data_IF_912653328326
#
_entry.id   IF_912653328326
#
_cell.length_a   1.000
_cell.length_b   1.000
_cell.length_c   1.000
_cell.angle_alpha   90.00
_cell.angle_beta   90.00
_cell.angle_gamma   90.00
#
_symmetry.space_group_name_H-M   'P 1'
#
loop_
_entity.id
_entity.type
_entity.pdbx_description
1 polymer ?
#
# COMPACT_ATOMS: atom_id res chain seq x y z
N UNK A 1 52.87 28.05 41.01
CA UNK A 1 51.83 27.08 41.00
C UNK A 1 50.82 26.87 39.93
N UNK A 2 51.72 25.71 38.75
CA UNK A 2 50.23 25.17 37.72
C UNK A 2 49.46 24.42 37.89
N UNK A 3 48.15 24.35 38.31
CA UNK A 3 47.33 23.46 38.72
C UNK A 3 46.89 22.76 37.15
N UNK A 4 46.97 21.55 37.06
CA UNK A 4 46.27 20.70 36.26
C UNK A 4 45.13 19.84 36.49
N UNK A 5 44.22 20.78 35.50
CA UNK A 5 42.72 20.42 35.92
C UNK A 5 43.01 19.27 34.75
N UNK A 6 42.10 17.36 35.39
CA UNK A 6 41.96 16.54 34.62
C UNK A 6 40.61 16.66 34.48
N UNK A 7 40.73 16.40 33.06
CA UNK A 7 39.18 16.70 32.59
C UNK A 7 38.82 14.55 32.04
N UNK A 8 38.47 13.89 33.12
CA UNK A 8 37.96 12.62 32.81
C UNK A 8 36.77 12.37 31.97
N UNK A 9 36.97 12.29 30.50
CA UNK A 9 36.18 11.57 29.94
C UNK A 9 35.42 10.76 29.96
N UNK A 10 34.19 10.87 30.20
CA UNK A 10 33.36 9.43 30.72
C UNK A 10 32.36 9.72 29.02
N UNK A 11 33.44 7.84 28.52
CA UNK A 11 33.06 7.28 27.46
C UNK A 11 31.68 6.34 27.68
N UNK A 12 30.34 7.16 27.51
CA UNK A 12 29.26 6.84 26.90
C UNK A 12 29.14 5.57 26.41
N UNK A 13 29.17 4.23 26.90
CA UNK A 13 29.18 2.82 25.87
C UNK A 13 27.54 3.03 25.54
N UNK A 14 27.37 3.50 24.15
CA UNK A 14 25.84 2.85 23.70
C UNK A 14 26.30 1.70 23.83
N UNK A 15 24.97 0.97 24.76
CA UNK A 15 24.79 -0.49 24.44
C UNK A 15 23.97 -0.35 22.98
N UNK A 16 24.76 -1.23 22.08
CA UNK A 16 23.60 -1.50 20.82
C UNK A 16 23.20 -2.43 21.13
N UNK A 17 21.89 -2.06 21.89
CA UNK A 17 20.54 -3.14 22.24
C UNK A 17 20.57 -3.77 20.25
N UNK A 18 20.96 -5.17 19.89
CA UNK A 18 20.43 -5.54 18.56
C UNK A 18 19.06 -6.34 18.93
N UNK A 19 18.25 -4.71 18.43
CA UNK A 19 16.90 -5.32 17.76
C UNK A 19 16.74 -5.82 17.01
N UNK A 20 16.32 -7.47 17.37
CA UNK A 20 16.25 -8.22 16.46
C UNK A 20 14.68 -7.90 16.11
N UNK A 21 14.49 -6.87 15.18
CA UNK A 21 13.27 -6.26 14.99
C UNK A 21 12.27 -7.36 13.82
N UNK A 22 11.96 -8.41 14.22
CA UNK A 22 11.04 -9.41 13.46
C UNK A 22 10.29 -8.16 12.90
N UNK A 23 10.25 -8.00 11.74
CA UNK A 23 9.70 -7.09 10.90
C UNK A 23 7.99 -7.52 11.15
N UNK A 24 6.92 -7.07 11.67
CA UNK A 24 5.99 -7.87 11.28
C UNK A 24 5.24 -8.05 9.86
N UNK A 25 4.42 -8.97 9.85
CA UNK A 25 3.89 -9.02 8.41
C UNK A 25 2.57 -8.04 8.46
N UNK A 26 2.45 -7.37 7.25
CA UNK A 26 1.02 -6.57 6.92
C UNK A 26 0.49 -7.14 6.01
N UNK A 27 -1.28 -6.66 6.20
CA UNK A 27 -1.83 -7.22 5.43
C UNK A 27 -2.54 -5.89 5.23
N UNK A 28 -2.97 -5.65 3.98
CA UNK A 28 -3.46 -4.60 3.22
C UNK A 28 -4.94 -5.05 2.77
N UNK A 29 -5.60 -4.44 3.38
CA UNK A 29 -7.66 -5.27 2.48
C UNK A 29 -7.58 -4.03 2.37
N UNK A 30 -8.66 -3.76 0.94
CA UNK A 30 -8.70 -2.84 0.80
C UNK A 30 -10.26 -2.76 -0.27
N UNK A 31 -10.95 -2.35 0.14
CA UNK A 31 -12.91 -2.96 0.18
C UNK A 31 -12.97 -2.23 -1.04
N UNK A 32 -13.55 -3.07 -1.88
CA UNK A 32 -14.86 -1.99 -3.13
C UNK A 32 -16.09 -1.88 -3.02
N UNK A 33 -16.65 -0.87 -3.64
CA UNK A 33 -18.03 0.08 -3.19
C UNK A 33 -18.07 -0.32 -1.62
N UNK A 34 -17.55 -0.09 -0.87
CA UNK A 34 -18.14 -0.29 0.94
C UNK A 34 -17.69 0.87 1.19
N UNK A 35 -19.06 1.64 1.75
CA UNK A 35 -19.41 2.76 1.98
C UNK A 35 -19.10 2.85 3.71
N UNK A 36 -18.30 3.87 4.41
CA UNK A 36 -18.60 4.90 6.13
C UNK A 36 -19.34 3.65 6.41
N UNK A 37 -20.80 3.64 6.26
CA UNK A 37 -21.85 2.82 7.17
C UNK A 37 -22.13 2.13 6.80
N UNK A 38 -21.40 0.90 6.28
CA UNK A 38 -21.71 -0.22 5.89
C UNK A 38 -21.16 -1.18 6.94
N UNK A 39 -20.26 -0.66 7.76
CA UNK A 39 -19.91 -1.84 8.61
C UNK A 39 -20.33 -1.19 10.07
N UNK A 40 -20.33 -2.43 10.86
CA UNK A 40 -21.12 -2.06 12.28
C UNK A 40 -20.50 -1.13 13.08
N UNK A 41 -19.05 -1.09 13.24
CA UNK A 41 -18.05 -0.36 14.20
C UNK A 41 -18.28 1.34 13.52
N UNK A 42 -18.89 1.35 12.21
CA UNK A 42 -19.22 2.31 11.32
C UNK A 42 -20.94 2.76 11.87
N UNK A 43 -21.53 2.43 12.54
CA UNK A 43 -22.82 2.04 12.94
C UNK A 43 -23.87 1.35 11.68
N UNK A 44 -23.38 0.04 10.92
CA UNK A 44 -24.19 -0.11 10.77
C UNK A 44 -25.23 -0.78 11.45
N UNK A 45 -26.64 -0.61 10.93
CA UNK A 45 -28.16 -1.81 11.47
C UNK A 45 -28.16 -3.42 11.20
N UNK A 46 -27.94 -3.10 10.15
CA UNK A 46 -28.85 -4.45 8.84
C UNK A 46 -27.79 -5.46 8.48
N UNK A 47 -26.85 -5.26 8.66
CA UNK A 47 -25.32 -5.93 8.34
C UNK A 47 -24.46 -5.81 9.64
N UNK A 48 -23.96 -7.37 10.07
CA UNK A 48 -23.06 -7.89 11.39
C UNK A 48 -21.75 -8.02 10.47
N UNK A 49 -20.90 -7.67 11.07
CA UNK A 49 -19.44 -7.58 10.69
C UNK A 49 -18.74 -7.62 11.63
N UNK A 50 -18.52 -8.76 12.50
CA UNK A 50 -18.22 -8.95 13.84
C UNK A 50 -16.74 -9.16 13.65
N UNK A 51 -15.76 -9.54 12.76
CA UNK A 51 -14.46 -9.55 12.74
C UNK A 51 -13.78 -8.40 12.02
N UNK A 52 -14.58 -7.59 11.47
CA UNK A 52 -14.38 -6.04 11.56
C UNK A 52 -14.18 -4.97 12.84
N UNK A 53 -15.46 -5.80 13.63
CA UNK A 53 -15.80 -4.95 14.82
C UNK A 53 -14.32 -5.15 15.56
N UNK A 54 -13.92 -6.62 15.79
CA UNK A 54 -12.63 -7.50 16.65
C UNK A 54 -11.51 -6.42 16.46
N UNK A 55 -11.32 -6.11 15.00
CA UNK A 55 -10.49 -5.30 14.12
C UNK A 55 -10.17 -3.98 14.59
N UNK A 56 -11.29 -3.17 15.13
CA UNK A 56 -11.52 -1.85 14.95
C UNK A 56 -11.42 -1.91 17.17
N UNK A 57 -11.97 -3.03 17.79
CA UNK A 57 -11.80 -2.87 19.41
C UNK A 57 -10.50 -3.28 19.39
N UNK A 58 -9.33 -3.71 18.60
CA UNK A 58 -8.10 -4.42 19.26
C UNK A 58 -7.05 -3.62 18.30
N UNK A 59 -7.50 -2.56 17.90
CA UNK A 59 -7.12 -1.51 16.97
C UNK A 59 -6.78 -0.28 16.78
N UNK A 60 -6.93 0.27 15.86
CA UNK A 60 -6.99 2.01 15.66
C UNK A 60 -8.29 2.04 14.56
N UNK A 61 -9.74 2.75 15.09
CA UNK A 61 -10.26 3.01 14.26
C UNK A 61 -10.14 4.91 13.64
N UNK A 62 -10.30 4.86 12.40
CA UNK A 62 -10.36 5.64 12.47
C UNK A 62 -11.63 6.95 11.49
N UNK A 63 -12.37 7.80 12.30
CA UNK A 63 -13.85 8.62 12.03
C UNK A 63 -13.66 9.73 11.38
N UNK A 64 -13.00 10.29 10.57
CA UNK A 64 -12.20 10.63 9.93
C UNK A 64 -11.48 10.75 8.61
N UNK A 65 -11.64 9.62 7.67
CA UNK A 65 -10.59 9.38 6.98
C UNK A 65 -11.32 8.99 5.53
N UNK A 66 -10.24 9.56 4.42
CA UNK A 66 -11.44 9.71 3.43
C UNK A 66 -10.12 8.84 2.15
N UNK A 67 -11.06 7.95 1.53
CA UNK A 67 -10.68 7.93 0.30
C UNK A 67 -9.78 8.98 -0.72
N UNK A 68 -8.76 8.67 -1.43
CA UNK A 68 -8.14 9.65 -2.35
C UNK A 68 -9.05 10.19 -3.97
N UNK A 69 -10.28 9.16 -3.81
CA UNK A 69 -11.53 9.32 -5.25
C UNK A 69 -12.50 8.15 -4.63
N UNK A 70 -13.30 8.65 -5.06
CA UNK A 70 -14.93 7.93 -5.51
C UNK A 70 -14.95 6.38 -6.09
N UNK A 71 -14.26 6.38 -6.80
CA UNK A 71 -14.07 5.35 -7.90
C UNK A 71 -12.49 4.69 -7.85
N UNK A 72 -13.31 3.52 -8.53
CA UNK A 72 -11.76 2.07 -8.30
C UNK A 72 -10.36 2.50 -8.59
N UNK A 73 -10.66 2.87 -10.12
CA UNK A 73 -9.04 2.45 -10.46
C UNK A 73 -8.57 4.42 -10.05
N UNK A 74 -9.11 5.34 -9.95
CA UNK A 74 -8.04 6.46 -9.31
C UNK A 74 -7.63 6.19 -7.78
N UNK A 75 -8.42 5.90 -7.23
CA UNK A 75 -8.58 5.28 -5.56
C UNK A 75 -7.29 4.36 -5.52
N UNK A 76 -7.00 3.02 -6.13
CA UNK A 76 -6.54 2.25 -6.24
C UNK A 76 -5.06 2.83 -6.67
N UNK A 77 -4.72 3.87 -7.73
CA UNK A 77 -3.52 4.37 -8.29
C UNK A 77 -3.22 4.93 -7.22
N UNK A 78 -3.72 5.97 -6.69
CA UNK A 78 -3.47 7.00 -5.26
C UNK A 78 -3.02 5.89 -4.40
N UNK A 79 -3.06 4.62 -3.79
CA UNK A 79 -2.47 3.97 -2.41
C UNK A 79 -1.54 3.65 -2.83
N UNK A 80 -1.47 3.16 -4.47
CA UNK A 80 -0.76 2.34 -4.50
C UNK A 80 0.77 2.94 -4.73
N UNK A 81 0.47 4.02 -5.25
CA UNK A 81 1.94 5.27 -5.58
C UNK A 81 2.17 6.46 -4.89
N UNK A 82 1.39 6.81 -4.33
CA UNK A 82 1.12 7.60 -3.27
C UNK A 82 0.78 8.64 -3.66
N UNK A 83 0.58 8.99 -4.91
CA UNK A 83 0.23 10.04 -6.13
C UNK A 83 -1.40 10.05 -6.61
N UNK A 84 -1.85 11.39 -6.06
CA UNK A 84 -3.74 11.75 -6.44
C UNK A 84 -3.73 11.25 -7.73
N UNK A 85 -4.36 10.67 -8.46
CA UNK A 85 -4.93 10.52 -9.63
C UNK A 85 -5.31 11.24 -10.43
N UNK A 86 -5.63 12.29 -9.86
CA UNK A 86 -6.27 13.41 -10.73
C UNK A 86 -5.08 14.69 -11.33
N UNK A 87 -4.11 14.52 -10.67
CA UNK A 87 -2.53 15.28 -11.04
C UNK A 87 -2.29 14.69 -12.51
N UNK A 88 -2.31 12.86 -12.63
CA UNK A 88 -2.25 12.19 -13.68
C UNK A 88 -3.15 12.07 -14.74
N UNK A 89 -3.14 13.03 -15.89
CA UNK A 89 -4.20 11.89 -17.36
C UNK A 89 -3.89 10.27 -17.26
N UNK A 90 -5.16 10.01 -17.85
CA UNK A 90 -5.35 8.57 -17.68
C UNK A 90 -5.58 7.69 -17.00
N UNK A 91 -5.55 8.41 -15.70
CA UNK A 91 -6.06 7.37 -14.24
C UNK A 91 -7.98 7.43 -13.99
N UNK A 92 -8.42 7.99 -15.26
CA UNK A 92 -10.27 7.78 -14.84
C UNK A 92 -10.59 5.77 -14.45
N UNK A 93 -11.57 5.95 -14.59
CA UNK A 93 -11.91 4.11 -14.80
C UNK A 93 -11.47 3.71 -15.93
N UNK A 94 -10.65 3.01 -15.50
CA UNK A 94 -10.34 1.75 -16.31
C UNK A 94 -11.41 1.01 -17.57
N UNK A 95 -10.88 0.68 -18.70
CA UNK A 95 -11.98 0.23 -19.39
C UNK A 95 -11.37 -1.48 -19.20
N UNK A 96 -11.95 -2.72 -19.12
CA UNK A 96 -11.64 -4.34 -18.89
C UNK A 96 -10.31 -4.61 -19.73
N UNK A 97 -10.19 -3.96 -20.73
CA UNK A 97 -8.97 -4.22 -21.93
C UNK A 97 -7.78 -2.80 -21.74
N UNK A 98 -8.05 -2.56 -20.85
CA UNK A 98 -6.92 -1.04 -20.61
C UNK A 98 -5.62 -1.61 -20.66
N UNK A 99 -4.60 -1.10 -20.62
CA UNK A 99 -2.91 -0.96 -20.74
C UNK A 99 -3.18 -0.45 -19.21
N UNK A 100 -1.52 -1.39 -19.10
CA UNK A 100 -1.24 -0.44 -17.64
C UNK A 100 -0.89 1.12 -17.27
N UNK A 101 -1.63 1.39 -16.19
CA UNK A 101 -1.60 2.55 -15.88
C UNK A 101 -0.48 2.76 -15.13
N UNK A 102 -0.19 2.21 -13.54
CA UNK A 102 1.63 2.52 -13.52
C UNK A 102 2.72 1.94 -14.07
N UNK A 103 3.46 3.00 -14.38
CA UNK A 103 4.28 2.38 -15.19
C UNK A 103 5.59 1.79 -14.36
N UNK A 104 6.14 0.81 -15.36
CA UNK A 104 7.01 -0.28 -14.30
C UNK A 104 7.89 0.67 -13.30
N UNK A 105 8.67 1.55 -14.36
CA UNK A 105 9.72 2.47 -13.58
C UNK A 105 9.16 3.53 -12.51
N UNK A 106 7.90 3.20 -11.75
CA UNK A 106 7.35 4.27 -11.24
C UNK A 106 6.77 3.44 -9.83
N UNK A 107 7.68 3.86 -8.88
CA UNK A 107 7.67 3.58 -7.30
C UNK A 107 6.61 2.96 -6.56
N UNK A 108 6.14 2.00 -6.53
CA UNK A 108 4.73 1.48 -5.77
C UNK A 108 5.10 1.47 -4.38
N UNK A 109 4.16 1.14 -3.33
CA UNK A 109 3.68 0.79 -1.78
C UNK A 109 4.32 -0.65 -1.94
N UNK A 110 4.44 -2.07 -3.03
CA UNK A 110 5.22 -3.18 -3.31
C UNK A 110 6.64 -2.95 -3.42
N UNK A 111 7.15 -2.28 -3.92
CA UNK A 111 8.64 -1.33 -4.32
C UNK A 111 9.17 -1.48 -3.15
N UNK A 112 8.55 -0.80 -2.23
CA UNK A 112 9.07 0.29 -0.76
C UNK A 112 8.65 -1.19 0.36
N UNK A 113 7.83 -1.77 0.45
CA UNK A 113 7.80 -3.01 1.07
C UNK A 113 9.05 -4.12 0.40
N UNK A 114 9.21 -4.49 -0.97
CA UNK A 114 10.33 -5.29 -0.88
C UNK A 114 11.48 -4.81 -0.84
N UNK A 115 11.64 -3.18 -1.11
CA UNK A 115 13.45 -2.63 -0.62
C UNK A 115 13.34 -2.98 0.96
N UNK A 116 12.19 -3.33 1.76
CA UNK A 116 12.70 -3.57 2.84
C UNK A 116 12.77 -5.24 3.57
N UNK A 117 12.99 -5.49 2.55
CA UNK A 117 13.06 -7.24 2.70
C UNK A 117 11.96 -7.89 2.93
N UNK A 118 10.84 -7.41 2.47
CA UNK A 118 9.41 -8.17 2.39
C UNK A 118 9.29 -9.10 1.23
N UNK A 119 8.50 -10.19 1.12
CA UNK A 119 8.08 -10.69 0.34
C UNK A 119 6.51 -10.12 -0.11
N UNK A 120 6.30 -9.56 -1.28
CA UNK A 120 4.89 -9.00 -1.74
C UNK A 120 4.15 -9.80 -2.42
N UNK A 121 2.68 -9.61 -2.09
CA UNK A 121 1.84 -10.43 -3.07
C UNK A 121 0.70 -9.63 -3.08
N UNK A 122 -0.02 -9.83 -4.03
CA UNK A 122 -1.30 -9.14 -4.56
C UNK A 122 -2.28 -9.33 -4.87
N UNK A 123 -3.80 -9.97 -4.23
CA UNK A 123 -4.92 -10.35 -4.55
C UNK A 123 -5.60 -10.06 -4.51
N UNK A 124 -6.42 -10.33 -6.34
CA UNK A 124 -8.27 -10.30 -5.88
C UNK A 124 -8.08 -8.73 -7.15
N UNK A 125 -9.35 -8.03 -7.38
CA UNK A 125 -9.60 -6.99 -8.15
C UNK A 125 -8.46 -6.03 -8.27
N UNK A 126 -7.71 -5.87 -9.41
CA UNK A 126 -6.47 -4.76 -10.02
C UNK A 126 -7.56 -3.81 -10.40
N UNK A 127 -7.53 -3.50 -11.27
CA UNK A 127 -8.19 -2.58 -12.21
C UNK A 127 -6.93 -1.15 -12.43
N UNK A 128 -5.99 -1.60 -12.45
CA UNK A 128 -4.85 -0.43 -13.29
C UNK A 128 -4.60 -0.94 -14.71
N UNK A 129 -5.16 -2.02 -15.46
CA UNK A 129 -4.80 -2.41 -16.13
C UNK A 129 -3.37 -3.21 -16.61
N UNK A 130 -3.31 -3.89 -17.66
CA UNK A 130 -1.67 -4.63 -17.94
C UNK A 130 -1.47 -4.71 -19.49
N UNK A 131 -0.22 -5.13 -19.07
CA UNK A 131 0.79 -4.99 -20.88
C UNK A 131 0.73 -3.23 -20.91
N UNK A 132 0.76 -3.85 -22.30
CA UNK A 132 1.67 -2.29 -22.90
C UNK A 132 0.18 -0.88 -22.78
N UNK A 133 0.66 0.10 -22.26
CA UNK A 133 -0.38 1.21 -21.62
C UNK A 133 -0.86 2.34 -22.96
N UNK A 134 -0.12 1.65 -24.12
CA UNK A 134 -0.34 2.56 -25.23
C UNK A 134 -1.51 2.03 -26.29
N UNK A 135 -1.72 0.37 -25.75
CA UNK A 135 -2.57 -0.43 -26.26
C UNK A 135 -3.58 -0.80 -25.77
N UNK A 136 -4.64 -1.40 -26.08
CA UNK A 136 -5.72 -1.68 -25.23
C UNK A 136 -4.82 -3.36 -25.47
N UNK A 137 -5.25 -4.26 -24.20
CA UNK A 137 -4.75 -5.26 -24.23
C UNK A 137 -5.23 -6.50 -24.80
N UNK A 138 -4.51 -7.47 -25.80
CA UNK A 138 -4.61 -8.70 -26.24
C UNK A 138 -5.30 -9.57 -25.18
N UNK A 139 -5.57 -10.05 -24.95
CA UNK A 139 -5.75 -11.05 -23.63
C UNK A 139 -4.86 -12.66 -24.47
N UNK A 140 -5.28 -12.83 -25.81
CA UNK A 140 -4.40 -13.86 -26.12
C UNK A 140 -3.04 -13.67 -26.61
N UNK A 141 -2.10 -12.80 -26.07
CA UNK A 141 -1.11 -12.75 -26.76
C UNK A 141 -0.43 -12.66 -25.22
N UNK A 142 0.90 -12.44 -25.06
CA UNK A 142 1.59 -12.63 -24.13
C UNK A 142 1.97 -11.01 -23.43
N UNK A 143 1.74 -11.07 -21.73
CA UNK A 143 1.60 -9.55 -21.72
C UNK A 143 3.05 -9.15 -21.52
N UNK A 144 3.38 -7.52 -21.83
CA UNK A 144 4.54 -7.39 -22.37
C UNK A 144 5.12 -6.43 -20.57
N UNK A 145 4.29 -6.41 -19.73
CA UNK A 145 4.32 -6.05 -18.18
C UNK A 145 2.96 -6.78 -17.54
N UNK A 146 3.61 -6.76 -16.32
CA UNK A 146 2.39 -7.36 -15.82
C UNK A 146 2.48 -6.87 -13.76
N UNK A 147 1.92 -7.21 -13.12
CA UNK A 147 2.60 -6.86 -11.63
C UNK A 147 3.45 -6.91 -11.18
N UNK A 148 4.70 -8.01 -11.42
CA UNK A 148 5.64 -8.34 -10.79
C UNK A 148 6.83 -7.18 -11.55
N UNK A 149 6.41 -6.77 -12.13
CA UNK A 149 7.01 -5.15 -12.97
C UNK A 149 6.74 -3.92 -12.15
N UNK A 150 5.90 -4.47 -11.01
CA UNK A 150 5.43 -3.20 -10.36
C UNK A 150 5.66 -3.44 -8.59
N UNK A 151 6.62 -4.11 -8.40
CA UNK A 151 7.23 -4.75 -7.30
C UNK A 151 6.59 -6.09 -6.43
N UNK A 152 5.50 -6.71 -7.06
CA UNK A 152 5.16 -7.75 -6.14
C UNK A 152 5.71 -9.24 -6.88
N UNK A 153 6.05 -9.80 -5.98
CA UNK A 153 6.57 -11.41 -6.49
C UNK A 153 5.24 -12.43 -6.85
N UNK A 154 4.15 -12.04 -5.98
CA UNK A 154 2.82 -12.94 -6.54
C UNK A 154 2.03 -12.40 -6.54
N UNK A 155 1.06 -12.63 -7.89
CA UNK A 155 -0.32 -12.41 -8.11
C UNK A 155 -1.24 -13.14 -8.45
N UNK A 156 -2.82 -13.02 -8.16
CA UNK A 156 -3.91 -13.50 -8.23
C UNK A 156 -5.15 -13.14 -8.69
#
# INVERSE_FOLDING_TARGET
MLSLAFTSCLAVHAENKNQNTDKPNVIFIYADDLGYGDLECYGAKNVQTPNVNRLASEGIRFINAHATAATSTPSRYSMLTGEYAWRKPGTDVAAGNAGMIIRPEQYTMADMFKSSGYATGAFGKWHLGLGDKTAQQDWNASLSASLGDLGFDYSY
#
